data_IF_437726497736
#
_entry.id   IF_437726497736
#
_cell.length_a   1.000
_cell.length_b   1.000
_cell.length_c   1.000
_cell.angle_alpha   90.00
_cell.angle_beta   90.00
_cell.angle_gamma   90.00
#
_symmetry.space_group_name_H-M   'P 1'
#
loop_
_entity.id
_entity.type
_entity.pdbx_description
1 polymer ?
#
# COMPACT_ATOMS: atom_id res chain seq x y z
N UNK A 1 9.17 -9.21 19.35
CA UNK A 1 8.73 -7.55 18.40
C UNK A 1 9.94 -6.95 18.40
N UNK A 2 10.26 -5.81 17.12
CA UNK A 2 11.31 -5.64 17.08
C UNK A 2 10.95 -3.95 17.34
N UNK A 3 9.94 -3.57 17.35
CA UNK A 3 9.49 -1.85 17.75
C UNK A 3 9.66 -1.26 16.30
N UNK A 4 8.94 -1.86 15.13
CA UNK A 4 8.57 -1.75 13.70
C UNK A 4 6.99 -0.96 13.71
N UNK A 5 6.97 0.13 13.52
CA UNK A 5 5.53 1.30 13.20
C UNK A 5 4.84 1.22 12.20
N UNK A 6 5.32 0.47 11.29
CA UNK A 6 4.60 0.40 10.11
C UNK A 6 5.49 -0.93 9.07
N UNK A 7 4.83 -1.13 8.23
CA UNK A 7 5.12 -2.04 7.12
C UNK A 7 5.01 -2.18 5.83
N UNK A 8 5.39 -2.24 4.98
CA UNK A 8 5.59 -1.65 3.58
C UNK A 8 5.31 -3.02 2.99
N UNK A 9 4.43 -3.27 1.76
CA UNK A 9 4.59 -4.34 1.44
C UNK A 9 5.34 -4.31 -0.27
N UNK A 10 6.90 -5.09 0.61
CA UNK A 10 8.13 -4.42 -0.54
C UNK A 10 7.91 -4.97 -2.09
N UNK A 11 7.14 -5.99 -1.87
CA UNK A 11 6.85 -6.83 -3.37
C UNK A 11 5.22 -7.06 -3.97
N UNK A 12 5.18 -7.06 -4.95
CA UNK A 12 3.33 -7.41 -4.96
C UNK A 12 2.70 -8.32 -4.77
N UNK A 13 3.65 -9.39 -4.19
CA UNK A 13 2.87 -10.80 -3.88
C UNK A 13 1.97 -10.35 -2.74
N UNK A 14 2.76 -9.88 -1.67
CA UNK A 14 2.67 -9.58 0.09
C UNK A 14 1.54 -9.26 0.17
N UNK A 15 0.53 -8.38 -0.44
CA UNK A 15 -0.78 -7.96 -0.97
C UNK A 15 -1.57 -9.03 -0.92
N UNK A 16 -1.28 -10.21 -1.69
CA UNK A 16 -2.68 -11.31 -1.80
C UNK A 16 -2.33 -12.49 -0.73
N UNK A 17 -1.40 -12.15 0.10
CA UNK A 17 -1.32 -13.18 1.70
C UNK A 17 -1.95 -12.19 2.82
N UNK A 18 -1.33 -11.22 2.59
CA UNK A 18 -1.76 -10.07 4.07
C UNK A 18 -2.30 -8.55 3.65
N UNK A 19 -3.27 -8.59 4.66
CA UNK A 19 -3.86 -7.53 4.17
C UNK A 19 -3.99 -6.24 5.58
N UNK A 20 -4.25 -5.14 6.12
CA UNK A 20 -4.45 -4.32 6.45
C UNK A 20 -4.91 -5.15 8.12
N UNK A 21 -6.23 -5.57 8.30
CA UNK A 21 -7.01 -6.54 9.12
C UNK A 21 -5.77 -7.41 9.95
N UNK A 22 -5.29 -8.21 9.04
CA UNK A 22 -4.23 -9.11 9.59
C UNK A 22 -3.38 -8.64 10.65
N UNK A 23 -2.89 -7.36 11.13
CA UNK A 23 -1.59 -6.42 11.61
C UNK A 23 -2.23 -5.60 12.06
N UNK A 24 -1.41 -5.02 13.36
CA UNK A 24 -1.61 -3.65 14.24
C UNK A 24 -1.70 -2.18 13.86
N UNK A 25 -0.14 -2.74 12.94
CA UNK A 25 0.23 -1.26 12.43
C UNK A 25 -0.24 -1.35 11.18
N UNK A 26 0.12 0.04 10.39
CA UNK A 26 -0.04 0.66 9.43
C UNK A 26 0.58 0.01 8.65
N UNK A 27 0.09 -1.08 6.78
CA UNK A 27 0.06 -1.53 6.15
C UNK A 27 0.30 -1.02 4.97
N UNK A 28 1.14 -1.14 4.12
CA UNK A 28 1.74 0.30 3.43
C UNK A 28 1.80 -0.54 2.20
N UNK A 29 0.96 -0.40 0.58
CA UNK A 29 1.04 -0.91 -0.18
C UNK A 29 1.89 0.63 -1.38
N UNK A 30 2.85 -0.11 -1.61
CA UNK A 30 3.65 0.77 -2.71
C UNK A 30 3.44 1.22 -4.35
N UNK A 31 2.69 0.38 -4.53
CA UNK A 31 1.95 -0.50 -5.90
C UNK A 31 0.22 0.67 -6.08
N UNK A 32 -0.04 0.19 -4.72
CA UNK A 32 -1.54 1.07 -5.04
C UNK A 32 -1.17 2.56 -4.99
N UNK A 33 -0.61 3.18 -3.77
CA UNK A 33 -0.03 4.73 -3.81
C UNK A 33 0.75 4.86 -5.40
N UNK A 34 1.69 4.39 -5.70
CA UNK A 34 2.12 4.97 -7.30
C UNK A 34 0.93 4.53 -8.48
N UNK A 35 0.33 3.64 -8.49
CA UNK A 35 -0.81 3.79 -9.44
C UNK A 35 -2.02 5.05 -9.42
N UNK A 36 -2.13 5.19 -7.98
CA UNK A 36 -3.07 6.85 -7.62
C UNK A 36 -2.06 7.77 -7.84
N UNK A 37 -0.76 7.76 -7.61
CA UNK A 37 -0.10 9.19 -7.89
C UNK A 37 0.27 9.15 -9.72
N UNK A 38 0.47 7.88 -10.21
CA UNK A 38 0.69 7.92 -11.51
C UNK A 38 -0.89 8.58 -12.42
N UNK A 39 -2.00 8.33 -12.38
CA UNK A 39 -3.37 8.46 -12.68
C UNK A 39 -3.55 10.06 -12.18
N UNK A 40 -3.26 11.05 -11.02
CA UNK A 40 -2.99 11.98 -10.91
C UNK A 40 -2.18 12.86 -11.95
N UNK A 41 -1.41 12.58 -11.92
CA UNK A 41 -0.02 12.92 -12.79
C UNK A 41 0.00 13.66 -14.32
N UNK A 42 -0.95 12.14 -14.59
CA UNK A 42 -1.62 12.01 -16.11
C UNK A 42 -2.56 12.71 -16.13
N UNK A 43 -2.68 13.72 -15.24
CA UNK A 43 -3.92 15.06 -15.18
C UNK A 43 -5.51 13.74 -15.16
N UNK A 44 -5.65 12.78 -14.53
CA UNK A 44 -6.54 12.39 -14.13
C UNK A 44 -7.27 12.13 -12.84
N UNK A 45 -8.58 12.08 -12.49
CA UNK A 45 -9.49 12.05 -11.30
C UNK A 45 -9.48 10.82 -10.74
N UNK A 46 -8.88 10.16 -9.54
CA UNK A 46 -9.06 8.81 -8.80
C UNK A 46 -10.56 8.68 -8.28
N UNK A 47 -11.23 7.60 -8.66
CA UNK A 47 -12.62 6.70 -8.61
C UNK A 47 -12.43 6.37 -7.02
N UNK A 48 -13.15 7.10 -6.73
CA UNK A 48 -13.79 6.99 -4.86
C UNK A 48 -14.62 5.67 -4.77
#
# INVERSE_FOLDING_TARGET
KRGAEAVIAGCTEVPLVLKQEDIEVPFIEPLQILAEVSIVKAGYELKS
#
